data_IF_833381595913
#
_entry.id   IF_833381595913
#
_cell.length_a   1.000
_cell.length_b   1.000
_cell.length_c   1.000
_cell.angle_alpha   90.00
_cell.angle_beta   90.00
_cell.angle_gamma   90.00
#
_symmetry.space_group_name_H-M   'P 1'
#
loop_
_entity.id
_entity.type
_entity.pdbx_description
1 polymer ?
#
# COMPACT_ATOMS: atom_id res chain seq x y z
N UNK A 1 -17.55 8.72 5.20
CA UNK A 1 -18.20 8.53 4.84
C UNK A 1 -16.99 7.48 3.60
N UNK A 2 -17.49 6.50 3.34
CA UNK A 2 -16.72 5.22 2.51
C UNK A 2 -16.36 5.48 1.18
N UNK A 3 -15.21 5.55 1.06
CA UNK A 3 -14.72 6.45 -0.17
C UNK A 3 -14.60 4.88 -0.96
N UNK A 4 -14.93 5.24 -2.38
CA UNK A 4 -14.46 3.92 -3.77
C UNK A 4 -13.37 3.39 -3.06
N UNK A 5 -13.59 1.98 -3.48
CA UNK A 5 -12.35 1.35 -3.02
C UNK A 5 -11.83 0.94 -4.06
N UNK A 6 -12.59 0.60 -5.55
CA UNK A 6 -12.20 -0.20 -6.69
C UNK A 6 -12.10 1.15 -7.99
N UNK A 7 -11.34 1.56 -8.39
CA UNK A 7 -11.24 1.80 -9.70
C UNK A 7 -10.94 1.44 -11.43
N UNK A 8 -10.36 0.68 -10.71
CA UNK A 8 -9.10 0.03 -11.67
C UNK A 8 -9.29 -1.15 -12.17
N UNK A 9 -9.99 -1.74 -13.33
CA UNK A 9 -9.81 -3.25 -13.75
C UNK A 9 -8.52 -4.12 -13.53
N UNK A 10 -8.32 -5.05 -13.56
CA UNK A 10 -7.20 -5.89 -13.32
C UNK A 10 -6.04 -5.43 -14.72
N UNK A 11 -6.96 -5.37 -15.41
CA UNK A 11 -6.12 -5.06 -17.12
C UNK A 11 -5.39 -3.56 -16.99
N UNK A 12 -5.66 -2.95 -16.18
CA UNK A 12 -5.14 -1.37 -15.85
C UNK A 12 -4.14 -1.56 -14.58
N UNK A 13 -4.97 -2.13 -13.93
CA UNK A 13 -4.05 -2.41 -12.60
C UNK A 13 -2.48 -2.80 -13.38
N UNK A 14 -2.66 -4.17 -13.85
CA UNK A 14 -1.28 -4.41 -14.40
C UNK A 14 -0.53 -3.28 -15.07
N UNK A 15 -1.42 -2.95 -16.12
CA UNK A 15 -0.39 -2.03 -16.38
C UNK A 15 0.76 -0.64 -15.46
N UNK A 16 -0.81 -0.18 -14.86
CA UNK A 16 0.07 0.79 -13.88
C UNK A 16 1.38 0.47 -13.09
N UNK A 17 1.28 -0.85 -12.37
CA UNK A 17 1.84 -1.64 -11.92
C UNK A 17 3.42 -2.14 -12.42
N UNK A 18 2.94 -1.97 -13.72
CA UNK A 18 4.02 -3.28 -14.53
C UNK A 18 4.47 -4.80 -13.79
N UNK A 19 2.96 -5.13 -13.64
CA UNK A 19 3.16 -6.76 -13.06
C UNK A 19 1.85 -7.65 -14.01
N UNK A 20 2.44 -8.69 -14.15
CA UNK A 20 1.53 -9.74 -14.70
C UNK A 20 0.64 -9.70 -14.18
N UNK A 21 -0.95 -10.26 -14.54
CA UNK A 21 -2.28 -10.42 -14.18
C UNK A 21 -2.04 -11.81 -13.18
N UNK A 22 -1.07 -12.81 -13.84
CA UNK A 22 -0.76 -13.80 -12.97
C UNK A 22 -0.41 -13.47 -11.33
N UNK A 23 0.72 -12.21 -11.44
CA UNK A 23 1.23 -11.78 -10.42
C UNK A 23 0.45 -11.41 -9.22
N UNK A 24 -0.67 -10.54 -10.03
CA UNK A 24 -1.75 -9.55 -8.99
C UNK A 24 -2.05 -11.22 -8.72
N UNK A 25 -2.84 -11.84 -9.73
CA UNK A 25 -3.53 -12.81 -8.50
C UNK A 25 -2.88 -13.58 -7.40
N UNK A 26 -1.41 -14.07 -7.52
CA UNK A 26 -0.26 -14.51 -6.69
C UNK A 26 -0.79 -13.74 -5.06
N UNK A 27 -0.82 -12.38 -5.37
CA UNK A 27 -1.01 -11.67 -4.72
C UNK A 27 -2.17 -11.22 -3.67
N UNK A 28 -2.91 -11.30 -4.48
CA UNK A 28 -4.75 -11.70 -4.05
C UNK A 28 -4.52 -13.10 -2.75
N UNK A 29 -4.11 -14.37 -3.76
CA UNK A 29 -4.24 -15.09 -2.78
C UNK A 29 -3.56 -15.14 -1.76
N UNK A 30 -2.27 -14.65 -1.18
CA UNK A 30 -1.42 -14.59 -0.25
C UNK A 30 -2.02 -13.68 0.76
N UNK A 31 -3.54 -12.73 0.37
CA UNK A 31 -3.93 -11.46 1.30
C UNK A 31 -2.78 -10.24 1.42
N UNK A 32 -2.17 -10.50 0.38
CA UNK A 32 -1.20 -8.96 0.37
C UNK A 32 -2.05 -7.82 -0.14
N UNK A 33 -2.85 -7.93 -1.16
CA UNK A 33 -3.91 -6.78 -1.79
C UNK A 33 -5.06 -7.55 -1.60
N UNK A 34 -6.80 -6.79 -1.65
CA UNK A 34 -7.67 -7.33 -1.68
C UNK A 34 -8.22 -6.31 -2.24
N UNK A 35 -8.35 -6.62 -3.84
CA UNK A 35 -9.57 -5.54 -4.71
C UNK A 35 -10.90 -5.54 -4.15
N UNK A 36 -11.57 -4.53 -4.01
CA UNK A 36 -13.25 -5.04 -4.60
C UNK A 36 -13.92 -5.53 -5.48
N UNK A 37 -14.81 -6.21 -5.57
CA UNK A 37 -15.53 -7.09 -6.55
C UNK A 37 -16.58 -5.98 -6.78
N UNK A 38 -17.13 -6.63 -8.34
CA UNK A 38 -18.61 -6.00 -8.68
C UNK A 38 -18.71 -6.89 -9.78
N UNK A 39 -19.65 -7.28 -10.47
CA UNK A 39 -20.27 -8.23 -11.05
C UNK A 39 -19.05 -9.22 -11.63
N UNK A 40 -18.47 -9.66 -10.62
CA UNK A 40 -17.47 -11.13 -10.52
C UNK A 40 -15.91 -9.81 -11.06
N UNK A 41 -15.72 -8.60 -11.54
CA UNK A 41 -14.62 -8.48 -11.74
C UNK A 41 -13.93 -7.78 -10.52
N UNK A 42 -12.34 -7.78 -10.95
CA UNK A 42 -11.70 -7.19 -9.70
C UNK A 42 -11.90 -5.55 -10.02
N UNK A 43 -12.03 -4.63 -9.01
CA UNK A 43 -11.65 -3.51 -9.14
C UNK A 43 -10.71 -3.07 -7.54
N UNK A 44 -9.39 -3.09 -8.52
CA UNK A 44 -8.38 -2.13 -7.76
C UNK A 44 -8.32 -0.19 -7.26
N UNK A 45 -7.80 -0.13 -6.21
CA UNK A 45 -7.84 1.10 -5.74
C UNK A 45 -6.70 1.76 -5.77
N UNK A 46 -6.67 2.93 -5.84
CA UNK A 46 -5.64 3.75 -6.11
C UNK A 46 -4.82 3.15 -4.95
N UNK A 47 -5.05 2.93 -3.67
CA UNK A 47 -4.38 2.43 -2.67
C UNK A 47 -4.00 1.05 -2.70
N UNK A 48 -4.53 0.43 -3.46
CA UNK A 48 -4.45 -0.95 -3.88
C UNK A 48 -2.35 -0.76 -5.16
N UNK A 49 -2.90 0.10 -6.10
CA UNK A 49 -1.88 0.01 -6.99
C UNK A 49 -0.86 0.79 -6.11
N UNK A 50 -0.78 1.64 -5.44
CA UNK A 50 0.50 1.82 -4.34
C UNK A 50 0.67 0.90 -3.40
N UNK A 51 -0.01 -0.25 -3.33
CA UNK A 51 0.84 -1.19 -2.27
C UNK A 51 1.41 -2.22 -3.17
N UNK A 52 0.70 -2.36 -4.21
CA UNK A 52 1.07 -3.42 -5.80
C UNK A 52 2.73 -2.70 -5.98
N UNK A 53 2.46 -1.70 -6.03
CA UNK A 53 4.00 -0.96 -6.09
C UNK A 53 5.47 -0.86 -5.17
N UNK A 54 4.66 -0.78 -4.42
CA UNK A 54 5.57 -1.23 -2.62
C UNK A 54 6.10 -2.53 -2.68
N UNK A 55 5.04 -3.67 -3.19
CA UNK A 55 5.21 -4.58 -3.54
C UNK A 55 6.71 -4.93 -4.39
N UNK A 56 6.51 -4.47 -5.57
CA UNK A 56 7.08 -5.18 -6.89
C UNK A 56 8.53 -4.22 -6.08
N UNK A 57 8.69 -3.18 -5.53
CA UNK A 57 10.24 -2.60 -4.79
C UNK A 57 10.15 -3.71 -4.13
N UNK A 58 10.04 -4.24 -3.16
CA UNK A 58 10.39 -4.94 -2.10
C UNK A 58 10.84 -6.50 -2.87
N UNK A 59 10.40 -6.76 -4.03
CA UNK A 59 10.33 -7.93 -4.24
C UNK A 59 11.80 -7.88 -5.51
N UNK A 60 11.55 -6.89 -6.37
CA UNK A 60 12.05 -6.90 -7.29
C UNK A 60 13.99 -5.94 -6.57
N UNK A 61 13.85 -4.88 -6.07
CA UNK A 61 15.05 -4.03 -5.67
C UNK A 61 15.60 -4.63 -4.70
N UNK A 62 14.57 -5.06 -3.22
CA UNK A 62 15.34 -5.23 -2.31
C UNK A 62 15.40 -6.95 -1.90
N UNK A 63 14.82 -7.42 -2.31
CA UNK A 63 15.12 -8.54 -2.92
C UNK A 63 14.07 -9.85 -1.45
N UNK A 64 13.00 -9.03 -0.74
CA UNK A 64 12.79 -9.98 -0.38
C UNK A 64 11.53 -10.74 -0.56
N UNK A 65 11.72 -11.77 0.24
CA UNK A 65 10.62 -13.13 -0.08
C UNK A 65 9.45 -12.67 0.36
N UNK A 66 8.78 -13.66 0.56
CA UNK A 66 7.20 -13.40 0.89
C UNK A 66 6.70 -12.98 1.97
N UNK A 67 8.10 -13.80 3.04
CA UNK A 67 7.73 -13.67 4.43
C UNK A 67 8.51 -12.16 4.73
N UNK A 68 9.22 -11.93 3.81
CA UNK A 68 9.57 -9.97 3.92
C UNK A 68 8.80 -9.32 3.89
N UNK A 69 8.20 -9.59 2.64
CA UNK A 69 7.19 -8.86 1.75
C UNK A 69 6.16 -8.68 3.46
N UNK A 70 5.74 -9.49 3.82
CA UNK A 70 4.28 -9.45 4.46
C UNK A 70 4.57 -8.84 6.18
N UNK A 71 6.25 -9.22 6.15
CA UNK A 71 6.25 -8.51 7.57
C UNK A 71 6.66 -6.70 7.40
N UNK A 72 6.99 -6.45 6.25
CA UNK A 72 7.17 -5.25 5.06
C UNK A 72 5.80 -4.68 5.25
N UNK A 73 4.69 -5.63 4.43
CA UNK A 73 3.67 -4.54 4.61
C UNK A 73 2.50 -4.32 5.94
N UNK A 74 3.07 -5.14 7.11
CA UNK A 74 2.58 -4.99 8.68
C UNK A 74 3.19 -3.62 9.10
N UNK A 75 4.39 -3.45 8.72
CA UNK A 75 4.66 -2.08 9.62
C UNK A 75 4.49 -0.89 8.52
N UNK A 76 3.92 -0.88 7.17
CA UNK A 76 3.43 0.13 6.65
C UNK A 76 1.94 0.17 6.77
N UNK A 77 1.63 -0.89 7.15
CA UNK A 77 0.08 -0.56 7.79
C UNK A 77 -0.12 -0.06 9.20
N UNK A 78 0.53 -0.40 9.82
CA UNK A 78 1.02 0.41 11.01
C UNK A 78 1.64 2.25 11.10
N UNK A 79 2.54 1.93 10.17
CA UNK A 79 2.77 3.52 10.23
C UNK A 79 1.56 4.27 9.20
N UNK A 80 0.83 4.01 8.47
CA UNK A 80 -0.63 4.48 7.86
C UNK A 80 -1.47 4.69 9.17
N UNK A 81 -1.74 3.80 10.03
CA UNK A 81 -2.41 4.23 10.76
C UNK A 81 -1.76 5.52 12.04
N UNK A 82 -0.61 5.10 12.64
CA UNK A 82 0.04 6.52 13.31
C UNK A 82 -0.43 7.60 12.45
N UNK A 83 -0.29 7.68 11.09
CA UNK A 83 -0.68 8.69 10.54
C UNK A 83 -1.69 9.48 10.51
N UNK A 84 -2.84 8.48 10.66
CA UNK A 84 -4.15 8.64 10.82
C UNK A 84 -4.50 9.70 12.13
N UNK A 85 -3.79 9.03 13.47
CA UNK A 85 -4.10 9.17 14.32
C UNK A 85 -3.40 10.30 14.40
N UNK A 86 -1.95 11.04 14.43
CA UNK A 86 -1.66 11.58 14.26
C UNK A 86 -2.22 13.03 13.95
N UNK A 87 -3.07 13.16 12.70
CA UNK A 87 -3.65 13.85 11.97
C UNK A 87 -4.93 14.83 12.73
N UNK A 88 -5.21 13.68 13.81
CA UNK A 88 -6.76 14.00 14.80
C UNK A 88 -6.02 14.11 15.88
N UNK A 89 -4.75 13.93 16.39
CA UNK A 89 -4.07 13.86 17.59
C UNK A 89 -4.43 15.53 18.57
N UNK A 90 -4.59 15.67 19.50
CA UNK A 90 -4.54 16.85 20.39
C UNK A 90 -3.07 17.37 20.76
N UNK A 91 -2.47 17.55 19.77
CA UNK A 91 -1.03 17.87 19.95
C UNK A 91 -0.55 19.19 19.43
N UNK A 92 0.89 19.95 19.86
CA UNK A 92 0.95 20.90 19.08
C UNK A 92 1.10 21.00 18.04
N UNK A 93 1.57 22.06 17.18
CA UNK A 93 2.12 21.63 15.67
C UNK A 93 3.10 21.49 15.39
N UNK A 94 3.85 22.06 16.00
CA UNK A 94 5.46 21.50 15.56
C UNK A 94 5.46 20.03 15.94
N UNK A 95 5.25 19.39 17.13
CA UNK A 95 4.90 18.64 17.36
C UNK A 95 4.45 17.46 16.42
N UNK A 96 3.67 17.87 16.00
CA UNK A 96 2.85 16.95 14.46
C UNK A 96 3.85 16.79 13.61
N UNK A 97 4.04 17.85 13.04
CA UNK A 97 5.14 18.32 11.96
C UNK A 97 6.39 17.05 12.03
N UNK A 98 7.01 16.98 13.68
CA UNK A 98 8.05 16.04 13.66
C UNK A 98 7.67 14.51 13.43
N UNK A 99 6.79 14.89 13.93
CA UNK A 99 6.54 13.18 13.62
C UNK A 99 5.72 12.71 12.55
N UNK A 100 4.98 13.46 11.67
CA UNK A 100 4.75 13.44 10.71
C UNK A 100 5.78 13.28 9.68
N UNK A 101 7.20 13.82 9.96
CA UNK A 101 8.19 13.75 8.88
C UNK A 101 8.63 12.26 8.94
N UNK A 102 8.90 12.00 10.61
CA UNK A 102 9.84 10.70 11.06
C UNK A 102 8.70 9.16 10.16
N UNK A 103 7.65 9.44 10.05
CA UNK A 103 6.41 8.46 9.52
C UNK A 103 7.11 8.82 7.72
N UNK A 104 6.71 9.80 7.27
CA UNK A 104 7.17 9.72 6.22
C UNK A 104 8.71 9.27 5.79
N UNK A 105 9.42 9.24 6.46
CA UNK A 105 10.82 8.65 6.49
C UNK A 105 10.68 7.56 6.61
N UNK A 106 10.15 6.64 7.82
CA UNK A 106 9.94 5.29 7.53
C UNK A 106 8.91 4.53 6.08
N UNK A 107 8.16 5.82 5.63
CA UNK A 107 7.57 5.16 4.31
C UNK A 107 8.62 5.24 3.32
N UNK A 108 9.25 5.83 3.20
CA UNK A 108 10.75 6.06 2.34
C UNK A 108 11.32 5.00 2.35
N UNK A 109 11.84 4.29 3.26
CA UNK A 109 12.44 3.40 3.63
C UNK A 109 11.83 1.87 2.95
N UNK A 110 10.37 1.89 3.44
CA UNK A 110 9.58 0.88 2.58
C UNK A 110 9.33 1.20 1.00
N UNK A 111 10.02 2.30 0.36
CA UNK A 111 9.54 2.66 -0.40
C UNK A 111 8.82 3.36 -1.40
N UNK A 112 7.86 3.94 -0.29
CA UNK A 112 6.24 4.36 -0.93
C UNK A 112 7.20 6.06 -1.12
N UNK A 113 6.51 6.76 -1.63
CA UNK A 113 6.67 7.92 -2.39
C UNK A 113 5.82 8.89 -1.12
N UNK A 114 6.21 9.69 -1.17
CA UNK A 114 5.53 10.81 -0.17
C UNK A 114 4.41 11.14 -0.70
#
# INVERSE_FOLDING_TARGET
>A
MREISGVYVMRVASMLTGMHPQTLRKYERAGLVMPSRSNMLRLYSNEDVARLRMIKHLVDEVGLNLAGVELALSMYDSILNMKRELASADIGGELRQRLTELLDQMLETLGVEP
#
